data_IF_935576324816
#
_entry.id   IF_935576324816
#
_cell.length_a   1.000
_cell.length_b   1.000
_cell.length_c   1.000
_cell.angle_alpha   90.00
_cell.angle_beta   90.00
_cell.angle_gamma   90.00
#
_symmetry.space_group_name_H-M   'P 1'
#
loop_
_entity.id
_entity.type
_entity.pdbx_description
1 polymer ?
#
# COMPACT_ATOMS: atom_id res chain seq x y z
N UNK A 1 -28.80 -7.16 -8.33
CA UNK A 1 -28.52 -5.37 -8.20
C UNK A 1 -27.58 -4.95 -7.17
N UNK A 2 -26.97 -4.34 -6.67
CA UNK A 2 -26.39 -3.76 -5.32
C UNK A 2 -26.40 -2.30 -5.48
N UNK A 3 -26.68 -1.37 -4.84
CA UNK A 3 -27.11 -0.28 -4.05
C UNK A 3 -25.41 0.41 -4.58
N UNK A 4 -25.49 1.45 -5.10
CA UNK A 4 -23.98 2.16 -5.37
C UNK A 4 -24.54 4.04 -5.36
N UNK A 5 -23.48 4.00 -4.40
CA UNK A 5 -23.37 5.87 -3.99
C UNK A 5 -23.31 6.53 -5.66
N UNK A 6 -24.01 7.89 -5.49
CA UNK A 6 -23.84 8.38 -6.33
C UNK A 6 -23.43 9.92 -6.47
N UNK A 7 -22.62 10.02 -4.84
CA UNK A 7 -22.18 11.14 -4.58
C UNK A 7 -21.05 11.38 -5.11
N UNK A 8 -20.97 12.32 -6.07
CA UNK A 8 -18.85 12.80 -6.33
C UNK A 8 -18.02 12.21 -5.12
N UNK A 9 -17.02 11.96 -5.56
CA UNK A 9 -15.85 11.30 -4.60
C UNK A 9 -15.17 12.55 -4.29
N UNK A 10 -14.95 13.79 -4.48
CA UNK A 10 -14.45 14.86 -4.69
C UNK A 10 -15.41 16.33 -4.32
N UNK A 11 -16.56 15.38 -3.71
CA UNK A 11 -17.83 16.20 -3.27
C UNK A 11 -17.00 17.05 -1.78
N UNK A 12 -17.20 18.49 -1.68
CA UNK A 12 -16.75 18.86 -0.76
C UNK A 12 -17.16 18.56 0.67
N UNK A 13 -16.71 19.14 2.33
CA UNK A 13 -17.83 18.51 3.11
C UNK A 13 -18.55 19.53 3.15
N UNK A 14 -19.12 20.02 3.26
CA UNK A 14 -20.56 21.67 3.18
C UNK A 14 -21.33 20.57 3.45
N UNK A 15 -21.87 20.83 5.03
CA UNK A 15 -23.45 20.15 5.32
C UNK A 15 -24.25 20.86 5.14
N UNK A 16 -24.33 21.98 4.04
CA UNK A 16 -25.13 23.01 3.47
C UNK A 16 -25.52 22.34 2.17
N UNK A 17 -24.98 21.43 1.43
CA UNK A 17 -25.07 20.72 0.25
C UNK A 17 -25.76 19.85 0.20
N UNK A 18 -26.65 19.44 -1.01
CA UNK A 18 -27.91 18.31 -0.70
C UNK A 18 -27.55 17.71 -1.98
N UNK A 19 -27.26 16.43 -2.19
CA UNK A 19 -27.53 15.59 -3.62
C UNK A 19 -28.40 14.58 -3.49
N UNK A 20 -29.32 14.25 -4.72
CA UNK A 20 -30.58 13.80 -4.77
C UNK A 20 -30.77 13.21 -5.74
N UNK A 21 -30.54 11.89 -6.25
CA UNK A 21 -31.11 10.82 -5.05
C UNK A 21 -29.55 10.70 -5.05
N UNK A 22 -29.14 10.02 -4.02
CA UNK A 22 -28.17 10.05 -3.07
C UNK A 22 -27.02 8.45 -3.73
N UNK A 23 -28.01 7.83 -3.94
CA UNK A 23 -27.62 6.44 -4.41
C UNK A 23 -28.80 5.70 -5.35
N UNK A 24 -28.36 4.86 -6.27
CA UNK A 24 -29.06 3.92 -7.13
C UNK A 24 -28.69 2.28 -6.84
N UNK A 25 -29.79 1.33 -8.02
CA UNK A 25 -29.26 0.23 -8.19
C UNK A 25 -28.78 -0.08 -9.90
N UNK A 26 -27.69 -0.91 -9.44
CA UNK A 26 -27.17 -1.04 -10.76
C UNK A 26 -26.86 -2.54 -11.09
N UNK A 27 -26.42 -2.94 -11.84
CA UNK A 27 -25.84 -5.00 -11.83
C UNK A 27 -24.61 -4.98 -11.61
N UNK A 28 -24.11 -5.66 -10.36
CA UNK A 28 -23.15 -5.62 -10.55
C UNK A 28 -22.95 -7.52 -10.17
N UNK A 29 -21.73 -7.60 -10.49
CA UNK A 29 -21.10 -9.27 -9.90
C UNK A 29 -21.19 -9.56 -8.86
N UNK A 30 -21.97 -11.13 -8.60
CA UNK A 30 -22.32 -11.28 -6.89
C UNK A 30 -22.40 -12.88 -6.99
N UNK A 31 -22.34 -13.68 -5.47
CA UNK A 31 -22.90 -15.02 -5.38
C UNK A 31 -21.40 -15.44 -5.28
N UNK A 32 -21.35 -17.33 -5.08
CA UNK A 32 -20.31 -18.01 -4.70
C UNK A 32 -20.22 -18.67 -6.11
N UNK A 33 -18.34 -19.05 -6.07
CA UNK A 33 -18.10 -19.58 -7.35
C UNK A 33 -17.73 -21.13 -6.31
N UNK A 34 -17.05 -22.43 -7.32
CA UNK A 34 -16.59 -23.41 -6.76
C UNK A 34 -15.76 -23.68 -5.99
N UNK A 35 -14.73 -22.82 -5.53
CA UNK A 35 -13.69 -22.70 -5.09
C UNK A 35 -13.43 -21.56 -4.36
N UNK A 36 -12.42 -21.50 -3.46
CA UNK A 36 -12.01 -20.44 -2.63
C UNK A 36 -11.15 -19.42 -3.15
N UNK A 37 -10.38 -19.90 -4.05
CA UNK A 37 -9.77 -19.10 -4.75
C UNK A 37 -10.29 -18.35 -5.83
N UNK A 38 -11.42 -18.86 -6.29
CA UNK A 38 -12.19 -17.77 -7.36
C UNK A 38 -13.09 -17.00 -6.49
N UNK A 39 -12.91 -15.97 -7.49
CA UNK A 39 -14.10 -15.16 -7.40
C UNK A 39 -15.26 -14.85 -8.21
N UNK A 40 -16.00 -14.10 -7.92
CA UNK A 40 -17.43 -13.50 -9.21
C UNK A 40 -16.76 -12.46 -9.49
N UNK A 41 -16.28 -12.02 -10.82
CA UNK A 41 -15.83 -10.92 -11.57
C UNK A 41 -16.55 -10.80 -12.69
N UNK A 42 -16.66 -8.98 -13.13
CA UNK A 42 -17.09 -9.33 -14.13
C UNK A 42 -16.07 -9.67 -15.45
N UNK A 43 -16.91 -10.08 -16.68
CA UNK A 43 -15.57 -9.62 -17.87
C UNK A 43 -16.53 -8.98 -18.85
N UNK A 44 -17.49 -8.21 -18.87
CA UNK A 44 -18.02 -7.45 -20.13
C UNK A 44 -18.97 -6.55 -18.58
N UNK A 45 -18.43 -5.44 -19.12
CA UNK A 45 -19.33 -4.03 -18.62
C UNK A 45 -19.64 -2.58 -19.22
N UNK A 46 -20.96 -2.28 -18.73
CA UNK A 46 -21.39 -0.98 -19.70
C UNK A 46 -21.19 0.03 -18.66
N UNK A 47 -21.39 0.78 -19.29
CA UNK A 47 -20.99 2.42 -18.64
C UNK A 47 -22.80 3.06 -18.60
N UNK A 48 -22.93 3.68 -17.36
CA UNK A 48 -24.68 4.30 -17.50
C UNK A 48 -24.27 5.56 -16.49
N UNK A 49 -25.19 6.63 -17.07
CA UNK A 49 -25.22 8.03 -16.73
C UNK A 49 -26.04 8.19 -16.20
N UNK A 50 -25.82 8.91 -14.63
CA UNK A 50 -26.86 9.34 -13.80
C UNK A 50 -27.09 10.48 -13.80
N UNK A 51 -28.28 11.35 -14.06
CA UNK A 51 -27.94 12.95 -13.79
C UNK A 51 -28.71 12.93 -12.49
N UNK A 52 -27.56 13.62 -11.43
CA UNK A 52 -28.17 13.94 -9.76
C UNK A 52 -28.84 15.72 -9.84
N UNK A 53 -29.25 15.88 -9.06
CA UNK A 53 -29.59 17.57 -8.27
C UNK A 53 -28.62 18.01 -7.12
N UNK A 54 -28.00 19.02 -7.21
CA UNK A 54 -26.71 19.35 -6.32
C UNK A 54 -27.48 20.89 -5.76
N UNK A 55 -27.96 20.86 -4.50
CA UNK A 55 -29.09 21.77 -3.87
C UNK A 55 -28.43 22.19 -2.57
N UNK A 56 -28.15 23.51 -2.78
CA UNK A 56 -27.94 24.25 -1.07
C UNK A 56 -28.52 25.11 -0.54
N UNK A 57 -28.70 24.64 1.22
CA UNK A 57 -29.25 24.76 2.07
C UNK A 57 -29.17 26.58 2.14
N UNK A 58 -30.34 27.79 2.13
CA UNK A 58 -30.01 28.96 1.99
C UNK A 58 -30.86 29.54 2.99
N UNK A 59 -31.15 29.18 4.55
CA UNK A 59 -31.25 29.07 5.60
C UNK A 59 -33.40 28.77 5.85
N UNK A 60 -33.49 28.56 6.53
CA UNK A 60 -35.09 28.64 7.22
C UNK A 60 -35.75 26.85 6.64
N UNK A 61 -36.43 27.06 5.37
CA UNK A 61 -36.81 25.54 4.92
C UNK A 61 -36.50 25.47 3.24
N UNK A 62 -35.86 26.63 3.25
CA UNK A 62 -35.26 26.89 2.04
C UNK A 62 -34.36 26.08 1.36
N UNK A 63 -34.16 25.54 -0.20
CA UNK A 63 -33.36 24.93 -0.86
C UNK A 63 -33.01 25.23 -2.11
N UNK A 64 -31.84 25.64 -2.40
CA UNK A 64 -31.91 26.19 -3.86
C UNK A 64 -30.94 25.23 -4.46
N UNK A 65 -31.64 25.38 -5.88
CA UNK A 65 -31.06 24.09 -6.97
C UNK A 65 -29.58 25.29 -7.36
N UNK A 66 -28.54 24.31 -7.01
CA UNK A 66 -27.49 24.58 -7.92
C UNK A 66 -27.06 24.15 -9.07
N UNK A 67 -27.05 23.01 -9.12
CA UNK A 67 -26.67 22.41 -11.07
C UNK A 67 -27.20 20.89 -10.73
N UNK A 68 -27.49 20.29 -11.63
CA UNK A 68 -27.23 19.13 -12.23
C UNK A 68 -26.49 18.70 -12.72
N UNK A 69 -26.09 17.20 -11.78
CA UNK A 69 -24.47 16.58 -11.96
C UNK A 69 -24.23 15.42 -12.52
N UNK A 70 -23.93 14.48 -14.07
CA UNK A 70 -23.91 13.80 -14.39
C UNK A 70 -22.98 13.13 -13.64
N UNK A 71 -23.19 11.59 -13.57
CA UNK A 71 -22.72 11.11 -12.76
C UNK A 71 -22.24 9.77 -13.40
N UNK A 72 -21.52 9.34 -14.17
CA UNK A 72 -21.40 7.85 -14.70
C UNK A 72 -20.82 6.74 -13.90
N UNK A 73 -21.64 5.46 -13.96
CA UNK A 73 -21.62 4.60 -13.00
C UNK A 73 -21.32 3.29 -13.84
N UNK A 74 -20.38 2.53 -13.39
CA UNK A 74 -20.10 1.11 -14.23
C UNK A 74 -21.08 0.42 -14.04
N UNK A 75 -21.82 -0.62 -14.72
CA UNK A 75 -22.70 -2.16 -14.63
C UNK A 75 -21.91 -2.54 -15.22
N UNK A 76 -22.20 -4.55 -14.62
CA UNK A 76 -21.55 -5.48 -15.14
C UNK A 76 -22.64 -6.31 -15.79
N UNK A 77 -22.25 -6.44 -17.22
CA UNK A 77 -23.49 -7.06 -17.65
C UNK A 77 -23.21 -8.77 -17.97
N UNK A 78 -22.26 -9.44 -18.11
CA UNK A 78 -21.33 -10.79 -18.07
C UNK A 78 -20.43 -10.98 -16.86
N UNK A 79 -20.69 -12.20 -16.11
CA UNK A 79 -20.23 -12.80 -14.60
C UNK A 79 -19.41 -13.80 -15.01
N UNK A 80 -18.01 -14.07 -14.55
CA UNK A 80 -17.45 -15.49 -14.39
C UNK A 80 -16.68 -15.61 -13.34
N UNK A 81 -16.57 -16.86 -13.04
CA UNK A 81 -15.55 -17.38 -11.80
C UNK A 81 -14.44 -17.12 -12.47
N UNK A 82 -13.38 -15.71 -11.50
CA UNK A 82 -11.83 -15.69 -11.91
C UNK A 82 -10.95 -15.95 -10.69
N UNK A 83 -9.93 -16.30 -11.08
CA UNK A 83 -9.00 -16.07 -10.02
C UNK A 83 -9.44 -14.69 -9.27
N UNK A 84 -9.00 -15.20 -8.16
CA UNK A 84 -9.52 -13.64 -6.93
C UNK A 84 -7.72 -13.12 -7.01
N UNK A 85 -6.64 -14.13 -6.93
CA UNK A 85 -5.37 -13.12 -6.91
C UNK A 85 -4.87 -13.42 -8.21
N UNK A 86 -4.61 -12.58 -8.79
CA UNK A 86 -4.04 -11.97 -9.94
C UNK A 86 -2.74 -11.53 -10.30
N UNK A 87 -1.82 -11.76 -11.09
CA UNK A 87 -0.49 -11.54 -11.51
C UNK A 87 -0.12 -10.13 -10.78
N UNK A 88 -0.92 -9.13 -10.68
CA UNK A 88 -0.68 -8.01 -10.46
C UNK A 88 -0.37 -7.82 -8.47
N UNK A 89 -0.76 -8.72 -8.37
CA UNK A 89 -1.16 -8.78 -6.89
C UNK A 89 0.44 -9.60 -6.34
N UNK A 90 0.96 -10.42 -6.87
CA UNK A 90 2.17 -11.03 -6.78
C UNK A 90 3.33 -10.00 -6.50
N UNK A 91 4.26 -9.99 -5.88
CA UNK A 91 5.43 -9.05 -5.54
C UNK A 91 6.47 -9.78 -6.68
N UNK A 92 7.64 -8.22 -6.36
CA UNK A 92 8.54 -9.03 -7.41
C UNK A 92 9.63 -10.05 -7.11
N UNK A 93 9.20 -11.14 -6.01
CA UNK A 93 10.03 -12.09 -6.02
C UNK A 93 9.10 -13.32 -6.11
N UNK A 94 8.09 -13.43 -6.62
CA UNK A 94 6.87 -14.21 -6.64
C UNK A 94 6.48 -14.42 -8.69
N UNK A 95 5.69 -15.15 -9.37
CA UNK A 95 5.45 -15.44 -10.29
C UNK A 95 4.23 -16.04 -10.15
N UNK A 96 3.24 -15.65 -10.85
CA UNK A 96 2.13 -15.88 -10.87
C UNK A 96 1.87 -17.48 -11.49
N UNK A 97 1.12 -18.49 -11.10
CA UNK A 97 0.81 -19.43 -11.57
C UNK A 97 -0.65 -19.74 -11.95
N UNK A 98 -0.82 -19.60 -12.85
CA UNK A 98 -2.62 -19.32 -13.42
C UNK A 98 -2.81 -20.69 -13.26
N UNK A 99 -2.69 -21.94 -13.29
CA UNK A 99 -3.40 -22.89 -13.13
C UNK A 99 -3.71 -23.42 -11.87
N UNK A 100 -2.86 -22.58 -10.69
CA UNK A 100 -3.32 -22.48 -9.32
C UNK A 100 -4.07 -21.32 -8.57
N UNK A 101 -4.10 -20.52 -9.35
CA UNK A 101 -4.69 -18.79 -8.52
C UNK A 101 -3.95 -18.30 -7.56
N UNK A 102 -2.69 -18.16 -8.01
CA UNK A 102 -1.56 -18.16 -6.33
C UNK A 102 -0.38 -17.77 -7.06
N UNK A 103 0.53 -16.46 -6.43
CA UNK A 103 1.67 -16.59 -6.38
C UNK A 103 2.77 -17.46 -6.07
N UNK A 104 3.58 -17.74 -6.34
CA UNK A 104 4.36 -18.60 -5.94
C UNK A 104 5.77 -18.36 -6.35
N UNK A 105 6.71 -18.24 -4.76
CA UNK A 105 7.94 -17.94 -4.90
C UNK A 105 8.87 -18.42 -5.56
N UNK A 106 10.21 -17.85 -6.15
CA UNK A 106 10.99 -18.41 -7.55
C UNK A 106 12.23 -18.89 -6.78
N UNK A 107 12.38 -18.08 -6.15
CA UNK A 107 13.94 -19.00 -4.68
C UNK A 107 13.66 -20.16 -4.14
N UNK A 108 12.94 -21.34 -4.65
CA UNK A 108 12.77 -22.54 -4.26
C UNK A 108 14.00 -23.31 -3.51
N UNK A 109 15.56 -22.81 -3.77
CA UNK A 109 16.46 -23.37 -3.04
C UNK A 109 16.33 -22.79 -1.41
N UNK A 110 16.04 -21.74 -1.70
CA UNK A 110 16.10 -20.94 -0.28
C UNK A 110 15.08 -21.29 0.96
N UNK A 111 13.76 -21.32 -0.08
CA UNK A 111 12.63 -22.37 0.89
C UNK A 111 13.11 -23.82 1.08
N UNK A 112 13.63 -24.64 0.26
CA UNK A 112 13.78 -26.19 0.81
C UNK A 112 14.75 -26.14 1.97
N UNK A 113 15.97 -24.86 1.88
CA UNK A 113 17.08 -24.74 2.87
C UNK A 113 16.69 -24.46 4.23
N UNK A 114 15.22 -23.62 4.06
CA UNK A 114 14.74 -23.04 5.03
C UNK A 114 13.90 -24.13 6.01
N UNK A 115 13.07 -25.08 5.23
CA UNK A 115 12.50 -26.05 5.36
C UNK A 115 12.91 -27.26 6.01
N UNK A 116 14.77 -27.58 5.67
CA UNK A 116 15.36 -28.37 6.38
C UNK A 116 15.72 -28.03 8.00
N UNK A 117 15.74 -26.77 8.50
CA UNK A 117 15.41 -26.22 9.54
C UNK A 117 14.23 -26.02 10.35
N UNK A 118 12.95 -26.80 9.75
CA UNK A 118 11.37 -26.22 10.27
C UNK A 118 11.26 -26.41 11.69
N UNK A 119 11.92 -27.04 12.33
CA UNK A 119 11.71 -26.91 13.86
C UNK A 119 12.43 -25.57 14.39
N UNK A 120 13.08 -24.16 13.65
CA UNK A 120 13.37 -23.16 14.23
C UNK A 120 12.72 -22.20 13.32
N UNK A 121 13.12 -22.38 11.69
CA UNK A 121 12.71 -21.19 10.67
C UNK A 121 11.21 -21.37 10.34
N UNK A 122 10.40 -21.13 9.75
CA UNK A 122 9.35 -20.99 9.00
C UNK A 122 9.51 -19.87 8.07
N UNK A 123 9.14 -20.55 6.44
CA UNK A 123 9.50 -20.25 5.25
C UNK A 123 8.21 -18.92 5.19
N UNK A 124 8.12 -17.54 4.56
CA UNK A 124 7.23 -16.74 4.65
C UNK A 124 7.19 -17.01 3.28
N UNK A 125 5.32 -17.49 2.72
CA UNK A 125 5.15 -17.62 1.33
C UNK A 125 4.78 -15.79 0.61
N UNK A 126 4.30 -15.34 1.46
CA UNK A 126 3.67 -14.24 0.56
C UNK A 126 5.13 -12.97 0.61
N UNK A 127 5.89 -13.13 1.56
CA UNK A 127 7.37 -12.63 1.56
C UNK A 127 8.42 -13.09 0.75
N UNK A 128 8.40 -14.25 0.50
CA UNK A 128 9.44 -15.48 0.39
C UNK A 128 10.66 -15.20 0.42
N UNK A 129 10.66 -15.30 1.98
CA UNK A 129 12.10 -15.48 2.70
C UNK A 129 11.87 -16.35 3.94
N UNK A 130 12.82 -16.68 4.45
CA UNK A 130 12.92 -17.85 5.73
C UNK A 130 12.87 -16.38 6.94
N UNK A 131 12.17 -16.99 7.90
CA UNK A 131 11.61 -16.11 9.19
C UNK A 131 12.42 -16.81 10.26
N UNK A 132 12.66 -16.31 11.50
CA UNK A 132 12.64 -17.86 12.93
C UNK A 132 10.90 -17.54 13.31
N UNK A 133 10.41 -18.91 13.78
CA UNK A 133 9.44 -18.93 14.59
C UNK A 133 8.92 -17.88 15.32
N UNK A 134 10.07 -18.14 16.49
CA UNK A 134 10.08 -17.02 18.16
C UNK A 134 11.36 -16.08 17.35
N UNK A 135 10.86 -14.96 17.88
CA UNK A 135 11.94 -13.52 17.91
C UNK A 135 11.80 -13.52 19.40
N UNK A 136 13.00 -13.56 19.96
CA UNK A 136 12.59 -12.75 21.47
C UNK A 136 14.13 -11.89 21.73
N UNK A 137 13.62 -11.20 22.39
CA UNK A 137 13.88 -9.97 23.12
C UNK A 137 15.52 -11.14 23.42
N UNK A 138 17.00 -10.11 22.94
CA UNK A 138 17.71 -10.58 23.75
C UNK A 138 18.54 -9.58 25.16
N UNK A 139 19.18 -10.25 25.74
CA UNK A 139 19.80 -9.81 27.15
C UNK A 139 21.01 -8.62 27.01
N UNK A 140 21.19 -8.02 27.55
CA UNK A 140 22.74 -6.57 27.50
C UNK A 140 24.02 -7.40 26.23
N UNK A 141 24.27 -6.96 25.84
CA UNK A 141 25.75 -7.38 25.01
C UNK A 141 25.40 -8.58 23.84
N UNK A 142 24.22 -8.74 23.75
CA UNK A 142 23.59 -9.80 22.69
C UNK A 142 22.68 -9.65 22.01
N UNK A 143 22.41 -10.15 20.28
CA UNK A 143 21.96 -9.39 19.62
C UNK A 143 21.15 -10.68 18.66
N UNK A 144 19.87 -10.62 18.53
CA UNK A 144 19.54 -11.88 17.79
C UNK A 144 20.17 -11.97 16.17
N UNK A 145 20.20 -12.96 16.29
CA UNK A 145 20.73 -13.37 14.33
C UNK A 145 19.45 -14.21 13.91
N UNK A 146 19.14 -13.39 13.11
CA UNK A 146 17.64 -14.14 12.39
C UNK A 146 18.36 -15.20 11.47
N UNK A 147 19.09 -15.45 11.29
CA UNK A 147 19.91 -16.70 10.45
C UNK A 147 19.90 -17.67 11.51
N UNK A 148 20.45 -17.79 12.69
CA UNK A 148 20.33 -18.77 13.35
C UNK A 148 19.60 -18.78 14.52
N UNK A 149 18.49 -18.00 14.44
CA UNK A 149 16.92 -17.91 15.37
C UNK A 149 18.08 -17.75 16.83
N UNK A 150 18.47 -17.19 16.97
CA UNK A 150 19.42 -17.26 18.57
C UNK A 150 19.84 -16.08 19.09
N UNK A 151 19.89 -15.15 20.32
CA UNK A 151 20.52 -14.66 20.50
C UNK A 151 22.45 -14.49 20.65
N UNK A 152 22.52 -14.27 19.87
CA UNK A 152 24.20 -14.32 19.99
C UNK A 152 25.69 -13.04 20.48
N UNK A 153 26.25 -13.54 21.31
CA UNK A 153 27.59 -12.34 21.92
C UNK A 153 27.39 -11.01 20.68
N UNK A 154 27.43 -9.83 20.92
CA UNK A 154 27.84 -9.11 20.17
C UNK A 154 29.50 -9.15 20.40
N UNK A 155 30.36 -9.32 19.71
CA UNK A 155 31.69 -9.59 19.68
C UNK A 155 32.23 -8.15 20.26
N UNK A 156 33.03 -8.63 21.54
CA UNK A 156 34.02 -7.68 22.53
C UNK A 156 34.61 -7.00 21.08
N UNK A 157 34.48 -5.96 20.49
CA UNK A 157 35.43 -5.54 19.38
C UNK A 157 36.06 -4.86 20.02
N UNK A 158 37.87 -5.57 19.94
CA UNK A 158 38.85 -4.65 21.13
C UNK A 158 38.91 -3.27 20.42
N UNK A 159 39.38 -2.08 21.13
CA UNK A 159 39.13 -0.61 21.42
C UNK A 159 40.10 -0.60 19.52
N UNK A 160 40.45 -1.12 18.94
CA UNK A 160 41.27 -1.11 17.43
C UNK A 160 40.18 -1.22 16.41
N UNK A 161 38.83 -1.98 16.37
CA UNK A 161 38.24 -2.35 15.84
C UNK A 161 36.92 -1.16 15.69
N UNK A 162 37.09 -0.22 16.07
CA UNK A 162 35.89 0.73 16.28
C UNK A 162 35.58 1.78 15.45
N UNK A 163 36.58 2.01 14.67
CA UNK A 163 36.92 2.23 12.82
C UNK A 163 36.75 1.96 11.76
N UNK A 164 35.96 0.67 11.87
CA UNK A 164 35.62 -0.08 11.08
C UNK A 164 34.07 0.14 10.95
N UNK A 165 33.35 0.05 12.29
CA UNK A 165 32.06 -0.18 12.71
C UNK A 165 31.31 1.18 12.81
N UNK A 166 32.18 2.24 12.67
CA UNK A 166 31.32 3.77 12.86
C UNK A 166 31.65 3.84 11.20
N UNK A 167 32.25 3.77 10.28
CA UNK A 167 32.13 3.93 8.63
C UNK A 167 31.39 2.92 8.52
N UNK A 168 30.45 1.75 8.85
CA UNK A 168 29.64 1.02 8.23
C UNK A 168 27.96 1.50 8.99
N UNK A 169 28.07 2.53 9.92
CA UNK A 169 26.96 2.97 10.84
C UNK A 169 26.52 4.17 10.12
N UNK A 170 27.43 4.53 9.08
CA UNK A 170 26.96 5.72 8.14
C UNK A 170 26.27 5.24 7.04
N UNK A 171 26.52 4.02 6.67
CA UNK A 171 25.84 3.27 5.77
C UNK A 171 24.28 3.44 5.61
N UNK A 172 23.62 4.57 5.55
CA UNK A 172 22.27 4.79 5.49
C UNK A 172 21.64 3.81 4.54
N UNK A 173 21.09 2.30 4.96
CA UNK A 173 20.25 1.17 4.61
C UNK A 173 19.53 1.60 3.64
N UNK A 174 18.83 1.59 1.97
CA UNK A 174 17.59 1.97 2.01
C UNK A 174 16.54 1.28 2.45
N UNK A 175 15.77 2.11 3.20
CA UNK A 175 14.24 1.51 3.91
C UNK A 175 13.64 1.09 2.47
N UNK A 176 12.97 0.13 2.54
CA UNK A 176 12.17 -0.34 1.41
C UNK A 176 10.73 0.82 1.41
N UNK A 177 10.38 1.43 0.22
CA UNK A 177 9.42 1.86 0.05
C UNK A 177 7.85 1.81 0.53
N UNK A 178 7.27 1.07 1.26
CA UNK A 178 5.97 0.45 1.54
C UNK A 178 5.24 1.38 1.10
N UNK A 179 4.51 1.64 -0.22
CA UNK A 179 3.36 2.23 -0.70
C UNK A 179 2.06 2.24 0.19
N UNK A 180 2.06 3.29 0.68
CA UNK A 180 0.84 3.67 1.50
C UNK A 180 1.73 4.44 2.46
N UNK A 181 1.68 5.39 2.55
CA UNK A 181 1.53 6.63 3.01
C UNK A 181 2.59 8.17 2.78
N UNK A 182 1.39 8.71 1.95
CA UNK A 182 2.36 9.93 1.41
C UNK A 182 1.42 10.98 2.29
N UNK A 183 2.48 12.07 2.08
CA UNK A 183 2.74 13.55 2.90
C UNK A 183 2.65 14.03 4.24
N UNK A 184 3.98 13.82 4.90
CA UNK A 184 4.01 15.24 5.00
C UNK A 184 5.51 15.89 5.82
N UNK A 185 6.66 16.22 5.02
CA UNK A 185 7.86 17.11 5.98
C UNK A 185 7.87 18.48 4.69
N UNK A 186 6.98 19.74 5.17
CA UNK A 186 7.11 20.76 5.14
C UNK A 186 8.97 21.18 5.13
N UNK A 187 9.55 21.04 3.81
CA UNK A 187 10.84 22.12 3.89
C UNK A 187 10.97 23.27 4.84
N UNK A 188 11.15 23.54 5.89
CA UNK A 188 11.18 24.22 6.64
C UNK A 188 12.93 24.76 6.16
N UNK A 189 13.37 25.76 5.38
CA UNK A 189 13.96 26.55 4.95
C UNK A 189 14.99 27.40 6.17
N UNK A 190 15.89 27.21 6.70
CA UNK A 190 16.68 28.09 7.85
C UNK A 190 17.08 29.19 6.88
N UNK A 191 16.21 30.39 7.30
CA UNK A 191 17.03 31.84 7.35
C UNK A 191 18.46 31.99 7.95
N UNK A 192 19.59 32.02 7.52
CA UNK A 192 20.50 32.62 7.97
C UNK A 192 20.51 34.23 8.06
N UNK A 193 20.56 34.94 8.90
CA UNK A 193 21.09 36.45 9.28
C UNK A 193 22.12 37.13 8.19
N UNK A 194 21.98 38.40 7.50
CA UNK A 194 22.50 39.26 7.00
C UNK A 194 24.50 39.16 7.48
N UNK A 195 25.56 38.91 6.19
CA UNK A 195 26.27 39.17 5.54
C UNK A 195 26.18 40.36 4.80
N UNK A 196 26.86 41.47 5.19
CA UNK A 196 27.20 42.57 4.25
C UNK A 196 27.66 42.63 2.66
N UNK A 197 27.48 43.62 1.75
CA UNK A 197 28.36 43.45 0.60
C UNK A 197 28.99 44.56 0.10
N UNK A 198 30.77 44.11 -0.23
CA UNK A 198 31.48 44.99 -0.69
C UNK A 198 31.69 44.41 -2.19
N UNK A 199 31.95 45.17 -3.05
CA UNK A 199 31.38 46.15 -4.16
C UNK A 199 32.70 44.95 -5.25
N UNK A 200 31.85 45.47 -6.77
CA UNK A 200 32.15 44.48 -7.93
C UNK A 200 33.61 45.00 -8.60
N UNK A 201 34.09 43.97 -9.17
CA UNK A 201 35.32 44.03 -10.35
C UNK A 201 35.17 43.78 -11.28
N UNK A 202 34.74 44.92 -12.31
CA UNK A 202 34.72 44.98 -13.68
C UNK A 202 35.41 43.89 -14.20
N UNK A 203 35.82 42.88 -15.59
CA UNK A 203 36.35 42.99 -16.69
C UNK A 203 35.79 42.72 -17.72
N UNK A 204 36.07 43.28 -18.82
CA UNK A 204 35.46 43.52 -20.45
C UNK A 204 34.83 41.99 -20.55
#
# INVERSE_FOLDING_TARGET
MTLVSLIPTDAPNDPSLVYYPQCTRVKRCGGCCSHRLLSCQPIETETLTFTIIKSQYTGGARMQLVERVPIIVEQHTKCRCGCAVKEEHCNRFQRYETSQCKCVCTNLEDQSKCLKESELKIWDSNACNCRCRETKGCTTGTYFDETQCKCISIPNLRPSDQTILDRKKYIIKARPVTPGEDSRYQTVTPEYPGVTPWPPNKYY
#
